data_IF_213042622677
#
_entry.id   IF_213042622677
#
_cell.length_a   1.000
_cell.length_b   1.000
_cell.length_c   1.000
_cell.angle_alpha   90.00
_cell.angle_beta   90.00
_cell.angle_gamma   90.00
#
_symmetry.space_group_name_H-M   'P 1'
#
loop_
_entity.id
_entity.type
_entity.pdbx_description
1 polymer ?
#
# COMPACT_ATOMS: atom_id res chain seq x y z
N UNK A 1 -3.55 -31.01 13.40
CA UNK A 1 -2.56 -30.66 12.51
C UNK A 1 -3.14 -29.23 12.27
N UNK A 2 -2.72 -28.31 13.02
CA UNK A 2 -3.48 -26.83 13.17
C UNK A 2 -2.40 -26.18 11.61
N UNK A 3 -3.37 -25.65 10.75
CA UNK A 3 -2.75 -25.14 9.86
C UNK A 3 -2.35 -23.90 9.85
N UNK A 4 -0.60 -23.76 10.21
CA UNK A 4 -0.02 -22.42 9.67
C UNK A 4 -0.53 -21.54 8.85
N UNK A 5 -0.59 -20.15 9.16
CA UNK A 5 -0.78 -18.94 8.36
C UNK A 5 -0.37 -18.00 9.12
N UNK A 6 1.09 -17.83 9.75
CA UNK A 6 1.30 -16.63 9.71
C UNK A 6 1.40 -15.81 8.86
N UNK A 7 0.72 -14.55 8.47
CA UNK A 7 0.89 -13.56 6.94
C UNK A 7 2.60 -13.59 7.05
N UNK A 8 3.10 -14.22 5.43
CA UNK A 8 4.47 -13.84 4.84
C UNK A 8 3.78 -12.45 5.04
N UNK A 9 5.11 -11.22 4.90
CA UNK A 9 4.23 -9.89 4.37
C UNK A 9 3.97 -9.93 2.96
N UNK A 10 2.64 -10.10 3.13
CA UNK A 10 1.95 -10.74 1.55
C UNK A 10 2.27 -9.12 0.99
N UNK A 11 2.85 -9.43 -0.08
CA UNK A 11 3.15 -8.20 -0.92
C UNK A 11 1.90 -7.58 -1.71
N UNK A 12 1.50 -5.89 -1.37
CA UNK A 12 -0.15 -5.66 -1.33
C UNK A 12 -0.26 -5.75 -2.49
N UNK A 13 0.86 -4.96 -3.13
CA UNK A 13 0.74 -5.74 -4.68
C UNK A 13 0.44 -6.76 -5.76
N UNK A 14 1.16 -7.59 -5.30
CA UNK A 14 0.95 -8.95 -6.14
C UNK A 14 -0.45 -9.24 -5.31
N UNK A 15 -1.22 -9.41 -4.24
CA UNK A 15 -2.89 -9.13 -3.62
C UNK A 15 -3.30 -8.25 -4.50
N UNK A 16 -3.10 -7.57 -4.62
CA UNK A 16 -3.90 -6.33 -5.59
C UNK A 16 -4.10 -6.89 -6.69
N UNK A 17 -3.00 -7.60 -7.48
CA UNK A 17 -3.35 -7.83 -8.92
C UNK A 17 -3.69 -9.27 -8.88
N UNK A 18 -3.73 -10.35 -8.02
CA UNK A 18 -4.67 -11.14 -7.76
C UNK A 18 -6.30 -11.16 -7.65
N UNK A 19 -6.46 -10.09 -7.12
CA UNK A 19 -7.58 -9.50 -7.27
C UNK A 19 -8.71 -8.54 -8.63
N UNK A 20 -7.57 -8.66 -9.57
CA UNK A 20 -7.81 -7.76 -10.68
C UNK A 20 -7.69 -6.28 -10.58
N UNK A 21 -7.21 -5.85 -9.58
CA UNK A 21 -6.85 -4.41 -9.68
C UNK A 21 -5.67 -3.99 -10.52
N UNK A 22 -6.20 -3.13 -11.15
CA UNK A 22 -5.43 -2.22 -12.17
C UNK A 22 -4.08 -1.64 -11.08
N UNK A 23 -2.82 -1.78 -11.04
CA UNK A 23 -1.73 -1.15 -10.48
C UNK A 23 -0.75 -0.30 -11.36
N UNK A 24 -1.33 1.24 -10.94
CA UNK A 24 -0.73 1.72 -11.40
C UNK A 24 0.28 2.25 -10.54
N UNK A 25 1.55 3.08 -11.23
CA UNK A 25 2.21 3.74 -10.16
C UNK A 25 2.25 4.60 -9.23
N UNK A 26 1.42 5.59 -9.24
CA UNK A 26 0.53 5.80 -7.40
C UNK A 26 -0.02 4.46 -6.82
N UNK A 27 -0.84 3.75 -6.90
CA UNK A 27 -0.97 2.49 -6.29
C UNK A 27 -0.34 1.91 -5.98
N UNK A 28 1.20 1.49 -6.47
CA UNK A 28 2.29 0.74 -6.44
C UNK A 28 3.00 1.21 -4.90
N UNK A 29 2.91 2.52 -5.10
CA UNK A 29 3.90 3.62 -3.81
C UNK A 29 2.92 3.54 -2.63
N UNK A 30 1.80 3.75 -2.89
CA UNK A 30 1.12 3.88 -1.66
C UNK A 30 0.88 2.38 -0.96
N UNK A 31 0.91 1.03 -1.82
CA UNK A 31 0.75 -0.24 -1.33
C UNK A 31 1.81 -0.60 -0.89
N UNK A 32 3.20 0.23 -1.56
CA UNK A 32 4.40 0.07 -1.03
C UNK A 32 4.60 0.42 0.50
N UNK A 33 4.33 1.70 0.60
CA UNK A 33 4.47 2.84 2.06
C UNK A 33 3.15 1.84 3.54
N UNK A 34 2.08 1.43 2.71
CA UNK A 34 1.45 0.42 3.48
C UNK A 34 2.17 -1.20 3.78
N UNK A 35 2.90 -1.56 3.23
CA UNK A 35 3.27 -2.75 3.14
C UNK A 35 4.40 -2.74 4.06
N UNK A 36 5.55 -1.64 3.90
CA UNK A 36 6.61 -1.58 4.34
C UNK A 36 6.26 -0.49 6.12
N UNK A 37 5.19 -0.29 6.38
CA UNK A 37 4.52 -0.08 7.68
C UNK A 37 4.74 -0.76 8.61
N UNK A 38 5.05 -1.49 9.60
CA UNK A 38 5.45 -1.77 10.93
C UNK A 38 4.13 -0.82 11.84
N UNK A 39 3.70 0.13 11.64
CA UNK A 39 3.01 1.01 12.20
C UNK A 39 1.90 1.19 12.11
N UNK A 40 0.73 1.82 12.79
CA UNK A 40 -0.67 2.33 11.91
C UNK A 40 -0.36 3.40 11.64
N UNK A 41 -0.21 4.12 10.40
CA UNK A 41 0.04 5.31 10.18
C UNK A 41 -1.72 5.74 9.82
N UNK A 42 -1.30 7.29 10.42
CA UNK A 42 -2.82 7.93 9.68
C UNK A 42 -2.34 8.37 8.05
N UNK A 43 -3.98 8.97 7.72
CA UNK A 43 -3.90 8.98 6.67
C UNK A 43 -3.02 10.27 6.07
N UNK A 44 -2.80 11.81 6.52
CA UNK A 44 -1.61 12.49 6.44
C UNK A 44 -0.10 11.55 6.51
N UNK A 45 -0.27 10.98 6.75
CA UNK A 45 1.44 10.03 7.18
C UNK A 45 1.64 9.41 6.34
N UNK A 46 0.62 8.56 5.43
CA UNK A 46 0.84 7.79 4.06
C UNK A 46 0.83 8.88 3.22
N UNK A 47 0.07 9.99 2.98
CA UNK A 47 0.44 11.19 1.87
C UNK A 47 1.85 11.38 1.90
N UNK A 48 2.63 11.74 3.55
CA UNK A 48 3.67 12.26 3.17
C UNK A 48 4.78 11.70 3.12
N UNK A 49 4.77 10.31 3.37
CA UNK A 49 5.73 9.12 3.04
C UNK A 49 5.13 8.78 1.12
N UNK A 50 4.29 8.79 1.04
CA UNK A 50 3.84 8.08 -0.63
C UNK A 50 4.30 9.63 -1.21
N UNK A 51 3.99 10.87 -0.92
CA UNK A 51 4.67 11.91 -1.81
C UNK A 51 5.67 12.02 -1.36
N UNK A 52 6.70 12.18 -1.01
CA UNK A 52 8.41 11.82 -0.82
C UNK A 52 9.41 10.69 -1.76
N UNK A 53 8.03 9.96 -2.28
CA UNK A 53 8.54 9.07 -3.48
C UNK A 53 7.80 9.64 -4.98
N UNK A 54 6.86 9.70 -4.62
CA UNK A 54 5.97 10.41 -6.31
C UNK A 54 5.56 11.28 -5.87
N UNK A 55 5.92 12.85 -6.17
CA UNK A 55 5.04 14.24 -6.07
C UNK A 55 3.54 14.12 -6.39
N UNK A 56 3.46 13.98 -7.54
CA UNK A 56 2.12 13.54 -8.15
C UNK A 56 0.61 12.89 -7.47
N UNK A 57 1.18 12.36 -6.16
CA UNK A 57 0.19 11.84 -5.04
C UNK A 57 -0.26 13.03 -4.57
N UNK A 58 -1.32 12.93 -4.13
CA UNK A 58 -2.12 14.01 -3.70
C UNK A 58 -2.67 13.50 -2.82
N UNK A 59 -3.29 13.77 -1.43
CA UNK A 59 -4.30 13.81 -0.60
C UNK A 59 -5.82 12.57 -1.15
N UNK A 60 -5.85 13.14 -2.11
CA UNK A 60 -7.28 12.74 -2.51
C UNK A 60 -7.20 11.43 -3.28
N UNK A 61 -5.50 10.99 -3.73
CA UNK A 61 -5.50 10.24 -4.39
C UNK A 61 -5.34 8.71 -3.22
N UNK A 62 -4.77 9.10 -2.42
CA UNK A 62 -4.76 7.95 -1.03
C UNK A 62 -6.13 7.90 -0.46
N UNK A 63 -7.18 8.73 -0.43
CA UNK A 63 -8.49 8.97 -0.02
C UNK A 63 -9.47 7.52 -1.60
N UNK A 64 -8.49 7.78 -2.44
CA UNK A 64 -9.70 6.97 -3.29
C UNK A 64 -8.87 5.64 -3.79
N UNK A 65 -7.38 5.49 -2.97
CA UNK A 65 -7.24 4.14 -3.08
C UNK A 65 -7.47 2.62 -2.75
#
# INVERSE_FOLDING_TARGET
>A
MASSSTPDPVNLEQKCVQLGLKMTDQRRVIAQVLSDADDHPSVETVYQRANAIDDRISLATVYRT
#
